data_IF_938732676072
#
_entry.id   IF_938732676072
#
_cell.length_a   1.000
_cell.length_b   1.000
_cell.length_c   1.000
_cell.angle_alpha   90.00
_cell.angle_beta   90.00
_cell.angle_gamma   90.00
#
_symmetry.space_group_name_H-M   'P 1'
#
loop_
_entity.id
_entity.type
_entity.pdbx_description
1 polymer ?
#
# COMPACT_ATOMS: atom_id res chain seq x y z
N UNK A 1 16.90 1.04 -15.19
CA UNK A 1 15.44 1.03 -15.03
C UNK A 1 14.35 1.18 -14.21
N UNK A 2 14.48 0.64 -13.21
CA UNK A 2 13.65 0.32 -11.56
C UNK A 2 13.44 2.26 -11.17
N UNK A 3 14.59 2.76 -11.41
CA UNK A 3 15.03 4.42 -10.57
C UNK A 3 13.71 5.27 -11.48
N UNK A 4 14.06 5.25 -13.06
CA UNK A 4 13.19 5.87 -13.86
C UNK A 4 11.52 5.53 -13.64
N UNK A 5 11.23 4.61 -13.28
CA UNK A 5 9.54 3.86 -12.93
C UNK A 5 9.50 4.42 -11.71
N UNK A 6 10.27 4.48 -10.94
CA UNK A 6 9.73 5.02 -9.16
C UNK A 6 9.43 6.83 -9.84
N UNK A 7 10.38 7.59 -10.36
CA UNK A 7 10.23 8.94 -10.78
C UNK A 7 9.10 9.16 -11.37
N UNK A 8 8.87 8.09 -12.91
CA UNK A 8 7.40 8.76 -13.05
C UNK A 8 6.33 8.38 -12.17
N UNK A 9 6.26 7.29 -10.92
CA UNK A 9 5.17 6.87 -9.96
C UNK A 9 5.44 8.12 -9.42
N UNK A 10 6.32 8.79 -8.57
CA UNK A 10 6.12 10.06 -8.07
C UNK A 10 5.51 11.45 -8.83
N UNK A 11 6.03 11.11 -10.47
CA UNK A 11 5.39 12.60 -11.28
C UNK A 11 3.76 12.28 -10.92
N UNK A 12 3.47 11.30 -11.10
CA UNK A 12 1.83 11.03 -11.04
C UNK A 12 1.01 12.18 -9.89
N UNK A 13 1.97 12.14 -8.78
CA UNK A 13 1.63 12.69 -7.59
C UNK A 13 1.47 14.32 -8.24
N UNK A 14 2.41 15.05 -8.61
CA UNK A 14 2.45 15.85 -9.04
C UNK A 14 1.37 16.42 -10.26
N UNK A 15 1.52 15.78 -11.33
CA UNK A 15 0.40 16.16 -12.35
C UNK A 15 -0.66 15.55 -12.42
N UNK A 16 -1.85 16.79 -12.71
CA UNK A 16 -3.04 16.64 -12.65
C UNK A 16 -3.27 15.75 -13.42
N UNK A 17 -4.13 14.42 -13.01
CA UNK A 17 -4.51 13.55 -14.15
C UNK A 17 -5.94 13.52 -14.84
N UNK A 18 -6.58 13.31 -15.62
CA UNK A 18 -7.85 12.80 -15.71
C UNK A 18 -8.54 11.37 -15.18
N UNK A 19 -9.70 11.75 -14.51
CA UNK A 19 -10.79 10.38 -14.24
C UNK A 19 -10.51 8.96 -14.82
N UNK A 20 -10.31 9.38 -15.91
CA UNK A 20 -10.28 8.08 -17.06
C UNK A 20 -8.41 7.62 -16.68
N UNK A 21 -7.82 7.82 -16.36
CA UNK A 21 -6.48 7.40 -16.22
C UNK A 21 -6.48 7.12 -15.06
N UNK A 22 -7.07 8.13 -14.17
CA UNK A 22 -7.33 7.54 -12.80
C UNK A 22 -7.54 6.04 -12.18
N UNK A 23 -8.47 5.72 -12.74
CA UNK A 23 -9.70 4.81 -13.40
C UNK A 23 -8.67 3.37 -13.61
N UNK A 24 -8.03 3.81 -15.20
CA UNK A 24 -7.06 2.54 -15.50
C UNK A 24 -5.72 2.46 -14.71
N UNK A 25 -5.31 3.27 -13.76
CA UNK A 25 -4.25 2.97 -12.84
C UNK A 25 -4.58 2.19 -11.64
N UNK A 26 -5.83 2.66 -11.12
CA UNK A 26 -6.29 2.04 -10.22
C UNK A 26 -6.73 0.60 -10.18
N UNK A 27 -7.11 0.12 -11.44
CA UNK A 27 -7.53 -1.33 -12.13
C UNK A 27 -5.88 -2.02 -12.10
N UNK A 28 -5.28 -1.45 -12.97
CA UNK A 28 -3.95 -2.49 -12.36
C UNK A 28 -3.46 -2.01 -11.36
N UNK A 29 -3.45 -1.36 -10.50
CA UNK A 29 -3.23 -1.46 -8.95
C UNK A 29 -3.80 -2.62 -8.32
N UNK A 30 -5.04 -2.95 -8.60
CA UNK A 30 -5.83 -3.94 -7.92
C UNK A 30 -5.43 -5.11 -8.18
N UNK A 31 -5.59 -5.40 -9.75
CA UNK A 31 -4.70 -6.61 -10.65
C UNK A 31 -3.45 -7.16 -10.16
N UNK A 32 -2.45 -6.40 -10.30
CA UNK A 32 -1.21 -6.44 -9.72
C UNK A 32 -1.18 -6.46 -7.96
N UNK A 33 -2.29 -6.35 -7.00
CA UNK A 33 -2.49 -6.37 -5.95
C UNK A 33 -2.60 -7.79 -5.94
N UNK A 34 -3.33 -8.46 -6.68
CA UNK A 34 -4.00 -9.87 -6.84
C UNK A 34 -3.34 -10.53 -7.10
N UNK A 35 -2.56 -10.45 -8.19
CA UNK A 35 -1.60 -11.19 -9.08
C UNK A 35 0.26 -11.11 -7.61
N UNK A 36 0.09 -10.63 -7.19
CA UNK A 36 1.12 -10.45 -6.25
C UNK A 36 0.52 -11.67 -5.05
N UNK A 37 -0.87 -11.75 -4.91
CA UNK A 37 -0.88 -12.32 -3.65
C UNK A 37 -1.04 -13.84 -4.10
N UNK A 38 -1.35 -14.21 -5.39
CA UNK A 38 -1.50 -15.23 -6.13
C UNK A 38 -0.13 -15.79 -6.33
N UNK A 39 0.46 -14.98 -6.43
CA UNK A 39 1.97 -15.19 -5.94
C UNK A 39 2.42 -15.89 -5.11
N UNK A 40 2.57 -15.30 -3.74
CA UNK A 40 2.84 -15.75 -2.65
C UNK A 40 1.84 -16.62 -2.45
N UNK A 41 0.84 -17.05 -2.80
CA UNK A 41 0.07 -18.34 -2.07
C UNK A 41 0.65 -19.84 -2.80
N UNK A 42 1.04 -19.76 -4.57
CA UNK A 42 1.96 -20.72 -5.20
C UNK A 42 3.53 -20.62 -4.72
N UNK A 43 4.46 -20.08 -4.09
CA UNK A 43 5.50 -19.90 -4.05
C UNK A 43 5.62 -21.10 -2.94
N UNK A 44 7.28 -22.13 -3.92
CA UNK A 44 7.49 -23.13 -2.91
C UNK A 44 8.49 -23.03 -2.02
N UNK A 45 9.53 -21.67 -2.86
CA UNK A 45 10.95 -21.81 -2.07
C UNK A 45 11.15 -20.84 -1.85
N UNK A 46 11.97 -20.33 -0.42
CA UNK A 46 12.13 -18.88 -0.16
C UNK A 46 13.22 -18.11 -0.30
N UNK A 47 14.22 -18.85 -1.32
CA UNK A 47 15.08 -18.14 -2.67
C UNK A 47 14.71 -17.43 -3.19
N UNK A 48 13.18 -17.38 -3.41
CA UNK A 48 12.45 -16.36 -4.68
C UNK A 48 11.77 -15.21 -4.14
N UNK A 49 12.00 -15.28 -2.68
CA UNK A 49 11.30 -14.14 -2.30
C UNK A 49 12.63 -12.64 -1.92
N UNK A 50 13.49 -13.18 -2.20
CA UNK A 50 14.64 -12.06 -2.47
C UNK A 50 14.21 -10.73 -3.43
N UNK A 51 13.40 -11.32 -4.41
CA UNK A 51 12.27 -10.10 -5.10
C UNK A 51 11.45 -9.35 -4.55
N UNK A 52 11.17 -10.17 -3.18
CA UNK A 52 9.70 -9.47 -2.81
C UNK A 52 10.10 -8.34 -2.17
N UNK A 53 10.60 -7.95 -0.76
CA UNK A 53 10.97 -6.63 -0.65
C UNK A 53 10.93 -5.75 -1.94
N UNK A 54 11.65 -5.74 -2.93
CA UNK A 54 11.82 -4.34 -3.71
C UNK A 54 10.40 -4.39 -4.75
N UNK A 55 9.63 -5.33 -4.94
CA UNK A 55 8.48 -5.64 -5.70
C UNK A 55 7.41 -4.63 -4.54
N UNK A 56 7.39 -5.59 -3.29
CA UNK A 56 6.47 -4.43 -2.17
C UNK A 56 6.77 -3.51 -2.07
N UNK A 57 8.26 -2.78 -2.48
CA UNK A 57 8.58 -0.86 -1.95
C UNK A 57 7.83 -0.46 -3.30
N UNK A 58 8.11 -0.82 -4.45
CA UNK A 58 7.18 -0.21 -5.58
C UNK A 58 6.00 0.34 -6.24
N UNK A 59 5.41 -1.25 -5.49
CA UNK A 59 3.54 -1.43 -5.40
C UNK A 59 3.37 -0.41 -3.98
N UNK A 60 4.40 -0.29 -3.50
CA UNK A 60 3.85 0.44 -2.25
C UNK A 60 3.56 2.18 -2.46
N UNK A 61 4.68 2.59 -3.23
CA UNK A 61 5.07 3.59 -3.83
C UNK A 61 4.06 4.37 -4.93
N UNK A 62 3.84 2.79 -5.45
CA UNK A 62 2.52 3.41 -6.67
C UNK A 62 1.22 3.35 -6.08
N UNK A 63 0.48 2.61 -5.08
CA UNK A 63 -0.46 2.99 -4.07
C UNK A 63 -0.58 4.58 -3.46
N UNK A 64 0.80 4.62 -2.97
CA UNK A 64 0.69 6.32 -2.30
C UNK A 64 0.37 7.30 -3.38
N UNK A 65 1.57 7.16 -4.29
CA UNK A 65 1.07 8.10 -5.63
C UNK A 65 -0.36 8.21 -6.15
N UNK A 66 -0.80 6.95 -6.06
CA UNK A 66 -2.62 7.04 -6.42
C UNK A 66 -3.18 7.23 -5.52
N UNK A 67 -3.48 7.15 -4.45
CA UNK A 67 -4.03 7.65 -3.59
C UNK A 67 -4.02 9.35 -3.08
N UNK A 68 -3.00 9.97 -3.29
CA UNK A 68 -2.28 11.69 -3.25
C UNK A 68 -3.11 12.08 -4.31
N UNK A 69 -2.98 11.90 -5.63
CA UNK A 69 -3.33 11.86 -7.05
C UNK A 69 -4.94 11.82 -6.93
N UNK A 70 -5.65 10.77 -6.47
CA UNK A 70 -7.33 10.38 -6.04
C UNK A 70 -7.46 11.42 -5.30
N UNK A 71 -7.09 11.45 -3.84
CA UNK A 71 -7.61 12.36 -2.86
C UNK A 71 -7.60 13.87 -3.51
N UNK A 72 -6.53 14.09 -4.48
CA UNK A 72 -6.72 15.75 -5.03
C UNK A 72 -7.86 16.06 -5.77
N UNK A 73 -8.15 14.75 -6.96
CA UNK A 73 -9.01 14.42 -8.02
C UNK A 73 -10.25 15.09 -7.15
N UNK A 74 -10.96 14.15 -6.30
CA UNK A 74 -11.88 14.09 -5.45
C UNK A 74 -12.35 15.64 -4.92
N UNK A 75 -11.02 16.37 -3.88
CA UNK A 75 -11.27 17.70 -3.38
C UNK A 75 -10.82 18.72 -4.68
N UNK A 76 -10.88 18.61 -5.72
CA UNK A 76 -10.57 19.83 -7.13
C UNK A 76 -11.71 19.70 -7.65
N UNK A 77 -12.21 18.69 -8.27
CA UNK A 77 -12.96 18.36 -9.09
C UNK A 77 -14.31 17.76 -9.02
N UNK A 78 -14.46 17.18 -7.06
CA UNK A 78 -16.11 16.42 -6.79
C UNK A 78 -16.09 15.50 -7.52
N UNK A 79 -14.83 14.43 -8.68
CA UNK A 79 -15.08 13.95 -8.91
C UNK A 79 -14.14 12.35 -8.57
N UNK A 80 -14.70 11.46 -8.48
CA UNK A 80 -13.11 10.26 -7.87
C UNK A 80 -13.06 9.49 -8.88
N UNK A 81 -13.59 9.21 -10.47
CA UNK A 81 -13.21 8.33 -11.03
C UNK A 81 -14.41 7.21 -10.66
N UNK A 82 -15.09 7.11 -12.26
CA UNK A 82 -16.19 5.37 -11.54
C UNK A 82 -15.70 4.04 -11.06
N UNK A 83 -14.36 4.27 -10.80
CA UNK A 83 -14.20 2.80 -10.10
C UNK A 83 -14.26 3.50 -8.59
N UNK A 84 -13.41 4.41 -8.22
CA UNK A 84 -13.48 4.74 -6.52
C UNK A 84 -15.47 5.13 -6.23
N UNK A 85 -16.24 5.60 -7.31
CA UNK A 85 -17.85 5.77 -7.04
C UNK A 85 -18.38 4.73 -6.59
N UNK A 86 -17.99 3.51 -7.81
CA UNK A 86 -18.91 2.17 -7.67
C UNK A 86 -18.22 1.27 -6.29
N UNK A 87 -16.67 1.60 -5.35
CA UNK A 87 -16.81 1.17 -4.72
C UNK A 87 -16.96 2.03 -3.28
N UNK A 88 -17.56 3.52 -3.58
CA UNK A 88 -18.04 3.78 -2.48
C UNK A 88 -19.29 3.47 -2.02
N UNK A 89 -19.96 3.08 -3.64
CA UNK A 89 -21.79 2.96 -3.38
C UNK A 89 -21.68 1.55 -2.41
N UNK A 90 -20.68 0.23 -2.79
CA UNK A 90 -20.60 -1.04 -2.36
C UNK A 90 -20.59 -0.76 -0.99
N UNK A 91 -19.77 -0.14 -0.67
CA UNK A 91 -19.30 -0.11 1.21
C UNK A 91 -20.25 1.07 1.77
N UNK A 92 -21.36 1.80 1.26
CA UNK A 92 -21.86 2.51 2.04
C UNK A 92 -22.97 2.41 2.38
N UNK A 93 -23.64 0.69 0.97
CA UNK A 93 -24.67 0.61 0.77
C UNK A 93 -26.18 0.87 1.01
N UNK A 94 -25.84 2.97 0.71
CA UNK A 94 -26.55 3.53 0.39
C UNK A 94 -27.34 4.20 2.08
N UNK A 95 -26.36 4.29 2.77
CA UNK A 95 -26.66 4.63 3.98
C UNK A 95 -25.01 5.14 4.84
N UNK A 96 -24.80 6.60 4.50
CA UNK A 96 -23.41 7.29 4.89
C UNK A 96 -22.67 6.82 6.31
N UNK A 97 -23.75 6.52 7.39
CA UNK A 97 -23.60 6.58 8.61
C UNK A 97 -22.54 5.24 8.56
N UNK A 98 -23.22 4.13 8.06
CA UNK A 98 -22.33 2.54 7.76
C UNK A 98 -21.10 3.11 7.46
N UNK A 99 -20.78 3.50 6.13
CA UNK A 99 -19.61 4.40 5.29
C UNK A 99 -18.62 4.60 6.39
N UNK A 100 -19.27 5.29 7.63
CA UNK A 100 -18.47 6.54 7.75
C UNK A 100 -17.63 5.16 9.29
N UNK A 101 -18.42 4.21 9.67
CA UNK A 101 -18.61 3.50 11.15
C UNK A 101 -17.38 2.32 10.22
N UNK A 102 -17.58 2.18 8.83
CA UNK A 102 -16.51 1.27 7.94
C UNK A 102 -14.94 1.93 8.27
N UNK A 103 -15.30 3.06 7.45
CA UNK A 103 -14.09 4.13 7.52
C UNK A 103 -13.46 4.40 8.76
N UNK A 104 -13.47 4.38 10.14
CA UNK A 104 -13.65 4.03 11.44
C UNK A 104 -12.95 3.00 11.88
N UNK A 105 -13.40 2.11 11.83
CA UNK A 105 -12.66 0.52 12.17
C UNK A 105 -11.12 0.36 11.13
N UNK A 106 -11.54 1.07 9.85
CA UNK A 106 -9.94 0.37 8.94
C UNK A 106 -9.13 1.54 9.13
N UNK A 107 -9.52 2.47 9.66
CA UNK A 107 -8.19 3.57 10.44
C UNK A 107 -8.01 3.08 11.57
N UNK A 108 -8.63 2.81 12.42
CA UNK A 108 -8.32 2.23 13.92
C UNK A 108 -7.30 1.18 13.61
N UNK A 109 -7.91 0.26 12.58
CA UNK A 109 -7.04 -1.09 12.76
C UNK A 109 -5.44 -0.93 11.99
N UNK A 110 -5.99 -0.02 10.82
CA UNK A 110 -4.30 0.26 10.24
C UNK A 110 -3.19 0.81 11.53
N UNK A 111 -4.06 2.02 11.61
CA UNK A 111 -3.04 2.38 12.81
C UNK A 111 -2.58 1.77 13.88
N UNK A 112 -2.94 1.00 15.03
CA UNK A 112 -3.14 -0.21 15.82
C UNK A 112 -2.21 -1.27 15.27
N UNK A 113 -2.50 -1.88 14.06
CA UNK A 113 -1.82 -2.75 13.34
C UNK A 113 -0.36 -2.65 12.96
N UNK A 114 -0.26 -1.01 12.25
CA UNK A 114 0.98 -0.73 12.27
C UNK A 114 2.13 -0.40 13.18
N UNK A 115 1.12 0.27 14.18
CA UNK A 115 2.15 0.56 15.56
C UNK A 115 2.23 -0.65 16.23
N UNK A 116 1.58 -1.12 16.64
CA UNK A 116 2.51 -2.92 17.69
C UNK A 116 3.03 -3.77 16.44
N UNK A 117 2.92 -3.64 15.10
CA UNK A 117 3.81 -4.89 14.49
C UNK A 117 4.98 -4.24 14.05
N UNK A 118 5.78 -2.92 13.68
CA UNK A 118 6.66 -1.93 14.06
C UNK A 118 7.14 -2.00 15.59
N UNK A 119 6.51 -2.27 17.08
CA UNK A 119 7.48 -2.16 17.81
C UNK A 119 7.59 -3.62 18.09
N UNK A 120 7.54 -4.34 17.47
CA UNK A 120 7.37 -6.03 17.67
C UNK A 120 8.56 -6.31 16.77
N UNK A 121 8.83 -5.98 15.49
CA UNK A 121 10.08 -5.78 14.73
C UNK A 121 11.30 -5.00 15.09
N UNK A 122 11.09 -3.76 15.95
CA UNK A 122 12.28 -2.97 16.68
C UNK A 122 12.77 -3.67 17.93
N UNK A 123 11.97 -4.56 18.59
CA UNK A 123 12.31 -5.01 19.65
C UNK A 123 13.05 -6.37 19.35
N UNK A 124 12.64 -7.09 18.09
CA UNK A 124 13.78 -7.80 17.45
C UNK A 124 14.61 -7.91 17.06
N UNK A 125 15.01 -6.45 16.50
CA UNK A 125 15.72 -5.83 15.63
C UNK A 125 17.20 -5.44 16.52
N UNK A 126 16.68 -4.89 17.74
CA UNK A 126 17.12 -4.58 18.75
C UNK A 126 18.57 -5.38 19.44
N UNK A 127 17.01 -6.93 20.19
CA UNK A 127 18.05 -7.51 20.21
C UNK A 127 19.08 -8.82 18.91
N UNK A 128 18.86 -8.16 18.16
CA UNK A 128 19.62 -8.98 17.26
C UNK A 128 21.31 -8.34 17.21
N UNK A 129 21.06 -6.77 17.32
CA UNK A 129 22.01 -5.74 17.27
C UNK A 129 22.48 -5.98 18.41
N UNK A 130 22.12 -6.31 20.20
CA UNK A 130 22.78 -6.74 20.77
C UNK A 130 22.92 -7.85 21.06
N UNK A 131 23.11 -8.53 20.50
CA UNK A 131 23.19 -9.93 20.38
C UNK A 131 24.43 -10.23 19.26
N UNK A 132 24.84 -9.21 18.46
CA UNK A 132 26.07 -9.22 17.60
C UNK A 132 26.91 -8.35 18.10
N UNK A 133 26.59 -8.03 19.46
CA UNK A 133 27.98 -7.24 19.90
C UNK A 133 29.21 -8.17 20.23
N UNK A 134 30.64 -7.61 20.57
CA UNK A 134 32.13 -7.78 20.07
C UNK A 134 32.00 -8.92 21.94
N UNK A 135 31.30 -8.59 22.87
CA UNK A 135 31.00 -9.47 23.93
C UNK A 135 30.70 -11.07 24.26
N UNK A 136 29.65 -11.09 23.18
CA UNK A 136 28.75 -12.55 23.09
C UNK A 136 29.11 -13.79 21.94
N UNK A 137 30.17 -13.26 21.34
CA UNK A 137 30.70 -14.40 20.66
C UNK A 137 31.55 -15.62 21.15
N UNK A 138 32.19 -15.30 22.13
CA UNK A 138 33.43 -15.98 22.89
C UNK A 138 32.38 -17.35 24.47
N UNK A 139 31.06 -16.99 24.26
CA UNK A 139 30.26 -18.53 24.95
C UNK A 139 29.78 -18.90 24.35
#
# INVERSE_FOLDING_TARGET
MLAFGVVVILGVMIVPLPTYAMDFLLTINISAALLVLMLTLYIAAPLELSVFPGLLLVMTLFRLSLNVASTRLILSQANAGSLIDAFGDVVVGGNYIIGFIIFAIVIIIQFVVITKGAGRVAEVAARFTLDAMPGKQMA
#
